data_IF_689078095173
#
_entry.id   IF_689078095173
#
_cell.length_a   1.000
_cell.length_b   1.000
_cell.length_c   1.000
_cell.angle_alpha   90.00
_cell.angle_beta   90.00
_cell.angle_gamma   90.00
#
_symmetry.space_group_name_H-M   'P 1'
#
loop_
_entity.id
_entity.type
_entity.pdbx_description
1 polymer ?
#
# COMPACT_ATOMS: atom_id res chain seq x y z
N UNK A 1 -4.83 46.70 34.07
CA UNK A 1 -4.67 45.85 33.02
C UNK A 1 -4.47 44.80 33.69
N UNK A 2 -4.50 43.57 33.18
CA UNK A 2 -4.25 42.05 34.17
C UNK A 2 -3.18 41.16 33.23
N UNK A 3 -2.36 41.37 33.98
CA UNK A 3 -1.02 40.90 33.24
C UNK A 3 -0.92 39.74 32.50
N UNK A 4 -0.34 39.40 31.59
CA UNK A 4 -0.99 38.50 30.41
C UNK A 4 0.04 37.40 31.35
N UNK A 5 -0.86 36.18 31.53
CA UNK A 5 -0.35 34.40 32.41
C UNK A 5 0.98 34.24 31.71
N UNK A 6 1.83 33.68 32.28
CA UNK A 6 3.46 33.16 31.37
C UNK A 6 2.29 31.77 30.24
N UNK A 7 2.30 32.28 29.08
CA UNK A 7 2.51 30.54 28.48
C UNK A 7 2.72 29.10 29.24
N UNK A 8 3.41 29.61 29.49
CA UNK A 8 4.35 28.27 29.89
C UNK A 8 4.42 27.20 28.97
N UNK A 9 4.19 26.07 28.76
CA UNK A 9 4.48 24.73 27.67
C UNK A 9 3.42 24.58 26.51
N UNK A 10 2.66 25.78 26.26
CA UNK A 10 1.69 26.02 25.04
C UNK A 10 2.23 25.92 23.88
N UNK A 11 3.44 26.84 23.92
CA UNK A 11 3.50 26.60 22.26
C UNK A 11 4.26 24.92 22.29
N UNK A 12 4.94 24.49 22.67
CA UNK A 12 5.35 23.37 22.65
C UNK A 12 3.98 22.03 22.62
N UNK A 13 3.49 22.13 23.05
CA UNK A 13 1.96 21.47 23.08
C UNK A 13 1.76 21.60 21.77
N UNK A 14 1.39 23.01 21.36
CA UNK A 14 0.84 23.40 20.33
C UNK A 14 2.06 22.49 18.85
N UNK A 15 3.17 22.47 18.96
CA UNK A 15 4.22 22.10 18.40
C UNK A 15 3.75 20.46 17.76
N UNK A 16 3.86 19.87 18.92
CA UNK A 16 3.12 18.42 19.07
C UNK A 16 2.37 17.82 18.62
N UNK A 17 0.95 18.53 18.63
CA UNK A 17 -0.06 18.78 18.33
C UNK A 17 -0.26 18.52 16.83
N UNK A 18 0.11 19.95 16.24
CA UNK A 18 0.40 20.15 15.21
C UNK A 18 1.35 18.97 14.38
N UNK A 19 2.58 18.49 14.86
CA UNK A 19 3.30 17.87 14.31
C UNK A 19 2.75 16.15 14.03
N UNK A 20 2.11 15.89 14.95
CA UNK A 20 0.90 14.76 15.58
C UNK A 20 -0.22 13.89 13.78
N UNK A 21 -0.80 15.61 13.92
CA UNK A 21 -1.16 15.80 12.97
C UNK A 21 -0.98 15.73 11.47
N UNK A 22 -0.01 16.35 11.53
CA UNK A 22 0.76 15.67 10.07
C UNK A 22 0.85 14.82 9.35
N UNK A 23 1.44 14.19 10.78
CA UNK A 23 2.09 12.74 10.38
C UNK A 23 1.18 11.55 9.46
N UNK A 24 2.26 10.98 9.03
CA UNK A 24 1.29 10.05 8.55
C UNK A 24 0.66 8.92 9.88
N UNK A 25 -0.49 8.26 9.34
CA UNK A 25 -1.10 8.06 10.23
C UNK A 25 -0.56 6.16 10.53
N UNK A 26 -0.28 5.58 8.78
CA UNK A 26 0.20 4.90 8.93
C UNK A 26 2.07 4.65 8.56
N UNK A 27 2.59 3.96 9.45
CA UNK A 27 4.14 3.95 9.59
C UNK A 27 4.58 2.91 9.40
N UNK A 28 6.34 2.49 8.68
CA UNK A 28 6.77 1.33 9.07
C UNK A 28 7.06 1.07 10.72
N UNK A 29 6.73 -0.87 10.31
CA UNK A 29 7.33 -0.97 11.96
C UNK A 29 8.62 -1.71 12.22
N UNK A 30 9.05 -2.01 13.24
CA UNK A 30 10.37 -3.12 13.58
C UNK A 30 8.86 -3.83 13.70
N UNK A 31 8.98 -5.57 13.12
CA UNK A 31 8.76 -6.69 13.79
C UNK A 31 9.66 -7.40 14.73
N UNK A 32 9.35 -7.67 15.96
CA UNK A 32 10.06 -8.36 17.29
C UNK A 32 9.00 -9.57 17.49
N UNK A 33 8.41 -9.68 16.53
CA UNK A 33 7.08 -10.84 18.04
C UNK A 33 7.95 -12.23 17.32
N UNK A 34 8.75 -11.96 16.05
CA UNK A 34 9.43 -13.67 15.46
C UNK A 34 7.86 -14.20 14.66
N UNK A 35 7.03 -13.74 14.92
CA UNK A 35 5.35 -14.24 13.71
C UNK A 35 5.86 -13.58 12.49
N UNK A 36 5.87 -14.21 11.33
CA UNK A 36 6.37 -14.11 10.30
C UNK A 36 4.91 -13.01 9.41
N UNK A 37 3.50 -14.42 9.10
CA UNK A 37 2.70 -13.47 9.22
C UNK A 37 1.84 -12.79 9.79
N UNK A 38 2.28 -11.76 9.90
CA UNK A 38 1.79 -11.32 11.38
C UNK A 38 0.48 -10.23 10.56
N UNK A 39 -0.73 -10.89 11.41
CA UNK A 39 -2.13 -9.85 10.72
C UNK A 39 -2.22 -8.46 11.02
N UNK A 40 -1.78 -8.52 12.70
CA UNK A 40 -1.80 -6.60 12.69
C UNK A 40 -0.75 -5.49 12.24
N UNK A 41 0.35 -6.35 11.41
CA UNK A 41 1.35 -5.58 10.88
C UNK A 41 1.10 -5.76 9.63
N UNK A 42 0.25 -6.17 9.04
CA UNK A 42 0.43 -6.34 7.28
C UNK A 42 0.73 -7.53 6.58
N UNK A 43 0.85 -8.70 7.03
CA UNK A 43 0.87 -10.03 6.81
C UNK A 43 2.33 -9.98 6.20
N UNK A 44 2.29 -10.23 5.14
CA UNK A 44 3.48 -10.57 4.31
C UNK A 44 3.90 -9.37 3.63
N UNK A 45 5.53 -8.63 3.89
CA UNK A 45 5.77 -7.53 3.40
C UNK A 45 6.28 -8.21 1.86
N UNK A 46 5.89 -7.10 0.61
CA UNK A 46 6.52 -6.70 -0.73
C UNK A 46 8.15 -7.34 -0.45
N UNK A 47 8.49 -7.71 -1.38
CA UNK A 47 10.03 -8.03 -2.13
C UNK A 47 10.12 -6.10 -3.25
N UNK A 48 11.54 -6.05 -2.78
CA UNK A 48 11.78 -4.48 -2.78
C UNK A 48 11.35 -4.60 -4.68
N UNK A 49 11.83 -5.37 -5.26
CA UNK A 49 11.20 -5.80 -6.94
C UNK A 49 9.70 -5.47 -7.21
N UNK A 50 8.99 -6.24 -6.43
CA UNK A 50 7.95 -6.21 -6.40
C UNK A 50 7.13 -4.73 -5.73
N UNK A 51 7.72 -4.17 -5.24
CA UNK A 51 6.96 -2.66 -5.09
C UNK A 51 7.50 -1.50 -6.23
N UNK A 52 8.83 -1.52 -6.69
CA UNK A 52 9.10 -1.23 -7.64
C UNK A 52 8.41 -1.18 -9.09
N UNK A 53 8.22 -2.63 -9.33
CA UNK A 53 7.12 -2.58 -10.72
C UNK A 53 5.59 -2.15 -10.19
N UNK A 54 4.95 -2.50 -9.07
CA UNK A 54 3.80 -1.63 -8.65
C UNK A 54 4.08 0.06 -8.86
N UNK A 55 5.21 0.32 -7.91
CA UNK A 55 5.26 2.20 -8.81
C UNK A 55 5.37 2.61 -9.66
N UNK A 56 5.93 1.60 -11.07
CA UNK A 56 6.50 1.79 -11.94
C UNK A 56 5.04 1.58 -12.80
N UNK A 57 3.75 1.00 -12.68
CA UNK A 57 2.99 0.88 -13.13
C UNK A 57 1.57 1.83 -12.85
N UNK A 58 1.86 2.33 -11.60
CA UNK A 58 0.52 3.14 -10.97
C UNK A 58 0.87 4.80 -10.88
N UNK A 59 2.19 4.68 -11.53
CA UNK A 59 2.47 6.18 -11.92
C UNK A 59 2.21 7.08 -12.88
N UNK A 60 1.63 6.09 -14.24
CA UNK A 60 0.87 6.01 -15.44
C UNK A 60 -0.34 5.21 -15.67
N UNK A 61 -0.50 5.35 -16.84
CA UNK A 61 -1.94 4.59 -17.34
C UNK A 61 -0.92 3.50 -17.90
N UNK A 62 -1.77 2.09 -18.20
CA UNK A 62 -1.59 1.25 -18.44
C UNK A 62 -2.55 0.34 -19.11
N UNK A 63 -1.96 -0.94 -19.48
CA UNK A 63 -2.83 -1.97 -20.37
C UNK A 63 -4.07 -2.53 -19.22
N UNK A 64 -4.12 -2.02 -18.27
CA UNK A 64 -4.89 -3.03 -17.14
C UNK A 64 -6.51 -3.77 -17.47
N UNK A 65 -6.76 -3.15 -18.28
CA UNK A 65 -8.26 -3.18 -19.52
C UNK A 65 -8.16 -3.27 -20.76
N UNK A 66 -6.80 -2.94 -21.28
CA UNK A 66 -7.33 -2.82 -22.87
C UNK A 66 -5.66 -3.79 -23.64
N UNK A 67 -6.39 -4.59 -24.36
CA UNK A 67 -5.44 -5.51 -25.16
C UNK A 67 -4.48 -5.03 -26.31
N UNK A 68 -3.34 -4.99 -26.31
CA UNK A 68 -2.32 -4.43 -27.18
C UNK A 68 -2.71 -4.82 -28.41
N UNK A 69 -2.82 -6.17 -28.82
CA UNK A 69 -2.57 -6.94 -30.38
C UNK A 69 -4.04 -6.72 -30.96
N UNK A 70 -5.08 -6.69 -29.91
CA UNK A 70 -6.11 -6.46 -30.69
C UNK A 70 -7.01 -5.01 -30.72
N UNK A 71 -6.11 -3.88 -29.96
CA UNK A 71 -6.17 -2.57 -29.96
C UNK A 71 -7.82 -2.08 -29.39
N UNK A 72 -8.33 -2.70 -28.17
CA UNK A 72 -9.27 -2.75 -27.71
C UNK A 72 -9.25 -3.17 -26.37
N UNK A 73 -10.71 -3.10 -25.39
CA UNK A 73 -11.04 -3.70 -24.32
C UNK A 73 -10.43 -4.71 -24.20
N UNK A 74 -10.26 -5.00 -22.71
CA UNK A 74 -9.55 -6.75 -22.30
C UNK A 74 -9.94 -7.13 -21.21
N UNK A 75 -9.92 -8.29 -20.83
CA UNK A 75 -9.80 -8.14 -19.16
C UNK A 75 -8.65 -8.11 -18.37
N UNK A 76 -8.48 -7.41 -17.12
CA UNK A 76 -7.52 -7.44 -16.49
C UNK A 76 -6.98 -8.72 -15.78
N UNK A 77 -8.09 -10.06 -15.49
CA UNK A 77 -7.98 -11.08 -15.40
C UNK A 77 -6.78 -12.02 -16.52
N UNK A 78 -6.75 -11.22 -17.85
CA UNK A 78 -5.76 -12.02 -18.57
C UNK A 78 -4.26 -12.18 -18.31
N UNK A 79 -3.70 -11.09 -17.20
CA UNK A 79 -2.47 -10.66 -16.88
C UNK A 79 -2.13 -12.19 -16.19
N UNK A 80 -2.72 -12.61 -15.12
CA UNK A 80 -2.62 -12.89 -13.94
C UNK A 80 -3.22 -14.69 -14.00
N UNK A 81 -4.33 -14.73 -14.67
CA UNK A 81 -4.80 -15.93 -14.86
C UNK A 81 -4.16 -16.94 -15.47
N UNK A 82 -3.11 -16.75 -16.64
CA UNK A 82 -1.95 -17.75 -17.66
C UNK A 82 -1.18 -18.07 -16.31
N UNK A 83 -0.99 -16.93 -15.44
CA UNK A 83 0.21 -17.37 -14.19
C UNK A 83 -0.16 -18.72 -13.41
N UNK A 84 -1.81 -18.42 -13.04
CA UNK A 84 -1.81 -19.26 -12.01
C UNK A 84 -2.08 -20.63 -12.67
N UNK A 85 -2.61 -20.46 -13.82
CA UNK A 85 -3.24 -22.13 -14.38
C UNK A 85 -1.57 -22.81 -14.76
N UNK A 86 -0.55 -22.19 -14.87
CA UNK A 86 0.76 -22.74 -14.95
C UNK A 86 1.54 -23.13 -13.74
N UNK A 87 1.19 -22.28 -12.24
CA UNK A 87 1.50 -22.75 -11.43
C UNK A 87 0.58 -23.74 -10.81
N UNK A 88 -0.69 -23.95 -10.76
CA UNK A 88 -1.63 -24.78 -10.08
C UNK A 88 -2.03 -26.05 -11.16
N UNK A 89 -1.88 -25.77 -12.26
CA UNK A 89 -2.43 -26.63 -13.71
C UNK A 89 -4.01 -26.55 -13.48
N UNK A 90 -4.63 -25.75 -12.85
CA UNK A 90 -5.83 -25.40 -12.74
C UNK A 90 -6.53 -25.13 -14.45
N UNK A 91 -7.57 -25.46 -14.72
CA UNK A 91 -8.01 -25.24 -16.28
C UNK A 91 -8.56 -23.64 -16.38
N UNK A 92 -9.02 -23.17 -15.29
CA UNK A 92 -9.47 -21.34 -15.35
C UNK A 92 -8.83 -21.24 -13.71
N UNK A 93 -8.11 -19.49 -13.47
CA UNK A 93 -8.29 -18.97 -12.76
C UNK A 93 -9.07 -17.45 -13.08
N UNK A 94 -9.44 -17.17 -11.08
CA UNK A 94 -9.81 -15.83 -11.34
C UNK A 94 -9.09 -14.98 -10.36
N UNK A 95 -9.00 -13.97 -10.11
CA UNK A 95 -8.48 -13.07 -8.29
C UNK A 95 -9.65 -12.12 -7.91
N UNK A 96 -9.97 -12.30 -7.13
CA UNK A 96 -10.68 -11.60 -6.16
C UNK A 96 -10.50 -10.71 -5.18
N UNK A 97 -11.25 -9.87 -4.50
CA UNK A 97 -10.74 -8.89 -3.20
C UNK A 97 -10.91 -9.90 -2.04
N UNK A 98 -10.30 -10.01 -1.05
CA UNK A 98 -10.21 -10.75 0.45
C UNK A 98 -11.15 -9.69 1.84
#
# INVERSE_FOLDING_TARGET
MRAGADPGDLVERVESELGAARGARLRRAINATGVIVHTNLGRAPLAREALERANAVASGYSNLEYDLREGGRGSRQDHVAPILRRLTGAEAALVVNN
#
